data_IF_906568521194
#
_entry.id   IF_906568521194
#
_cell.length_a   1.000
_cell.length_b   1.000
_cell.length_c   1.000
_cell.angle_alpha   90.00
_cell.angle_beta   90.00
_cell.angle_gamma   90.00
#
_symmetry.space_group_name_H-M   'P 1'
#
loop_
_entity.id
_entity.type
_entity.pdbx_description
1 polymer ?
#
# COMPACT_ATOMS: atom_id res chain seq x y z
N UNK A 1 -38.75 -14.20 -87.65
CA UNK A 1 -40.06 -15.33 -88.56
C UNK A 1 -39.95 -16.32 -86.87
N UNK A 2 -41.45 -16.71 -86.61
CA UNK A 2 -41.67 -17.47 -85.48
C UNK A 2 -41.20 -17.65 -84.16
N UNK A 3 -42.42 -17.33 -83.40
CA UNK A 3 -42.50 -18.57 -82.45
C UNK A 3 -42.68 -19.28 -82.66
N UNK A 4 -42.73 -20.55 -81.84
CA UNK A 4 -43.73 -20.94 -80.76
C UNK A 4 -43.10 -21.94 -79.71
N UNK A 5 -44.52 -22.04 -78.56
CA UNK A 5 -44.70 -22.97 -77.77
C UNK A 5 -43.37 -23.17 -76.91
N UNK A 6 -43.80 -22.79 -75.35
CA UNK A 6 -44.63 -23.73 -74.42
C UNK A 6 -44.95 -25.21 -74.75
N UNK A 7 -44.63 -25.91 -73.61
CA UNK A 7 -45.36 -27.42 -73.22
C UNK A 7 -44.57 -27.42 -71.49
N UNK A 8 -45.89 -27.27 -70.65
CA UNK A 8 -46.01 -27.43 -69.34
C UNK A 8 -45.96 -28.63 -69.03
N UNK A 9 -45.22 -29.05 -67.58
CA UNK A 9 -45.74 -30.44 -67.37
C UNK A 9 -45.72 -30.30 -65.60
N UNK A 10 -46.98 -29.37 -65.30
CA UNK A 10 -47.07 -29.62 -63.47
C UNK A 10 -46.96 -30.95 -62.88
N UNK A 11 -46.08 -31.31 -61.73
CA UNK A 11 -46.81 -32.10 -60.98
C UNK A 11 -46.00 -32.51 -59.61
N UNK A 12 -46.62 -31.99 -58.54
CA UNK A 12 -46.81 -32.78 -56.92
C UNK A 12 -45.03 -32.33 -56.44
N UNK A 13 -45.91 -31.21 -55.42
CA UNK A 13 -45.55 -31.02 -54.18
C UNK A 13 -45.13 -32.31 -53.37
N UNK A 14 -43.85 -32.24 -52.58
CA UNK A 14 -43.93 -32.82 -51.59
C UNK A 14 -42.86 -32.41 -50.35
N UNK A 15 -43.79 -30.77 -49.39
CA UNK A 15 -43.00 -30.54 -48.32
C UNK A 15 -42.40 -31.58 -47.53
N UNK A 16 -41.57 -31.17 -46.71
CA UNK A 16 -40.76 -31.59 -45.44
C UNK A 16 -39.17 -32.21 -45.11
N UNK A 17 -38.81 -30.76 -45.74
CA UNK A 17 -36.97 -30.64 -45.28
C UNK A 17 -37.00 -30.95 -43.64
N UNK A 18 -36.06 -31.17 -43.11
CA UNK A 18 -36.04 -31.15 -41.80
C UNK A 18 -35.31 -29.73 -41.19
N UNK A 19 -36.29 -29.34 -39.87
CA UNK A 19 -35.80 -28.34 -39.68
C UNK A 19 -34.05 -28.59 -38.79
N UNK A 20 -33.96 -27.54 -39.13
CA UNK A 20 -32.47 -27.23 -38.39
C UNK A 20 -32.65 -26.90 -37.04
N UNK A 21 -32.20 -27.88 -36.26
CA UNK A 21 -31.87 -27.88 -34.97
C UNK A 21 -30.85 -26.92 -34.71
N UNK A 22 -31.28 -25.87 -34.51
CA UNK A 22 -30.04 -24.94 -33.73
C UNK A 22 -29.44 -25.46 -32.34
N UNK A 23 -28.92 -26.28 -32.32
CA UNK A 23 -27.71 -26.12 -30.94
C UNK A 23 -27.33 -24.67 -30.74
N UNK A 24 -28.00 -23.93 -29.61
CA UNK A 24 -27.82 -23.07 -28.98
C UNK A 24 -26.72 -23.68 -27.50
N UNK A 25 -25.28 -23.76 -28.31
CA UNK A 25 -24.34 -23.63 -27.65
C UNK A 25 -23.67 -22.71 -26.38
N UNK A 26 -25.03 -22.44 -25.34
CA UNK A 26 -24.64 -21.21 -25.20
C UNK A 26 -23.75 -21.67 -24.09
N UNK A 27 -22.78 -20.72 -24.80
CA UNK A 27 -21.81 -19.95 -23.83
C UNK A 27 -21.73 -19.71 -22.29
N UNK A 28 -22.39 -21.01 -21.35
CA UNK A 28 -22.30 -20.48 -20.13
C UNK A 28 -20.97 -19.86 -19.68
N UNK A 29 -21.29 -18.53 -19.41
CA UNK A 29 -19.85 -18.44 -18.64
C UNK A 29 -20.09 -19.01 -17.30
N UNK A 30 -18.68 -19.82 -16.82
CA UNK A 30 -18.63 -20.36 -15.28
C UNK A 30 -19.25 -19.21 -14.24
N UNK A 31 -20.11 -19.78 -13.58
CA UNK A 31 -20.23 -18.77 -12.41
C UNK A 31 -18.97 -18.20 -11.63
N UNK A 32 -18.76 -17.06 -11.59
CA UNK A 32 -17.69 -16.65 -10.99
C UNK A 32 -16.94 -17.10 -9.56
N UNK A 33 -16.14 -17.59 -9.16
CA UNK A 33 -15.35 -18.54 -8.61
C UNK A 33 -15.64 -17.91 -7.20
N UNK A 34 -15.64 -18.81 -5.96
CA UNK A 34 -15.63 -17.69 -4.63
C UNK A 34 -14.53 -16.68 -4.83
N UNK A 35 -14.51 -15.52 -4.18
CA UNK A 35 -13.47 -14.44 -3.97
C UNK A 35 -12.30 -14.85 -3.99
N UNK A 36 -11.34 -15.25 -4.14
CA UNK A 36 -9.72 -15.07 -3.74
C UNK A 36 -9.34 -14.34 -1.53
N UNK A 37 -8.68 -14.99 -1.47
CA UNK A 37 -8.14 -14.60 -0.10
C UNK A 37 -7.86 -13.14 -0.55
N UNK A 38 -8.57 -12.19 0.75
CA UNK A 38 -8.28 -10.80 0.72
C UNK A 38 -6.76 -11.01 1.59
N UNK A 39 -5.62 -10.61 0.95
CA UNK A 39 -4.57 -11.09 1.38
C UNK A 39 -4.05 -9.64 2.17
N UNK A 40 -4.72 -8.22 1.65
CA UNK A 40 -4.24 -6.87 2.39
C UNK A 40 -5.31 -7.12 3.82
N UNK A 41 -6.82 -7.71 3.95
CA UNK A 41 -6.99 -7.36 5.21
C UNK A 41 -6.13 -8.89 6.11
N UNK A 42 -5.79 -10.20 5.90
CA UNK A 42 -4.99 -10.93 6.06
C UNK A 42 -3.88 -9.83 6.61
N UNK A 43 -3.26 -9.34 6.05
CA UNK A 43 -1.54 -8.51 6.56
C UNK A 43 -1.92 -7.61 7.38
N UNK A 44 -3.04 -6.89 7.52
CA UNK A 44 -3.62 -5.79 8.21
C UNK A 44 -4.09 -6.28 9.66
N UNK A 45 -4.49 -7.72 9.81
CA UNK A 45 -4.78 -8.42 10.86
C UNK A 45 -3.96 -8.68 11.49
N UNK A 46 -2.76 -9.29 10.40
CA UNK A 46 -1.79 -9.58 11.10
C UNK A 46 -0.67 -8.33 12.14
N UNK A 47 -0.77 -7.16 11.53
CA UNK A 47 0.37 -6.20 11.49
C UNK A 47 -0.57 -5.90 13.31
N UNK A 48 -1.63 -6.14 13.09
CA UNK A 48 -2.16 -5.85 14.55
C UNK A 48 -2.08 -6.48 15.83
N UNK A 49 -2.24 -7.65 15.11
CA UNK A 49 -1.52 -8.49 16.62
C UNK A 49 -0.06 -8.70 16.84
N UNK A 50 0.97 -7.84 15.50
CA UNK A 50 1.83 -7.90 15.87
C UNK A 50 2.95 -8.93 15.58
N UNK A 51 2.17 -9.74 14.55
CA UNK A 51 2.58 -11.01 14.04
C UNK A 51 3.44 -10.59 12.34
N UNK A 52 4.44 -9.79 12.41
CA UNK A 52 4.75 -9.48 11.57
C UNK A 52 5.80 -9.75 10.57
N UNK A 53 5.57 -11.38 10.59
CA UNK A 53 6.11 -12.08 9.63
C UNK A 53 5.19 -12.88 8.93
N UNK A 54 3.86 -13.04 9.72
CA UNK A 54 2.62 -12.98 8.60
C UNK A 54 2.25 -12.09 7.86
N UNK A 55 2.24 -10.63 8.64
CA UNK A 55 1.78 -9.81 7.57
C UNK A 55 2.71 -9.43 6.48
N UNK A 56 4.25 -9.72 6.61
CA UNK A 56 5.22 -9.32 5.51
C UNK A 56 4.60 -10.73 4.60
N UNK A 57 4.35 -11.70 4.72
CA UNK A 57 4.10 -12.64 3.81
C UNK A 57 2.31 -12.59 3.04
N UNK A 58 1.50 -12.02 3.70
CA UNK A 58 0.11 -11.16 3.18
C UNK A 58 0.69 -10.20 2.84
N UNK A 59 0.84 -8.82 2.93
CA UNK A 59 1.16 -7.77 2.04
C UNK A 59 2.08 -8.47 0.79
N UNK A 60 2.70 -9.28 0.76
CA UNK A 60 3.95 -9.76 -0.11
C UNK A 60 2.83 -10.28 -1.37
N UNK A 61 1.53 -11.07 -0.67
CA UNK A 61 0.85 -11.68 -1.69
C UNK A 61 0.03 -10.76 -2.02
N UNK A 62 -0.21 -9.39 -1.07
CA UNK A 62 -1.30 -8.20 -1.80
C UNK A 62 -0.61 -7.65 -2.73
N UNK A 63 0.51 -6.65 -2.63
CA UNK A 63 1.42 -6.80 -3.73
C UNK A 63 1.43 -7.06 -4.89
N UNK A 64 1.91 -8.23 -4.81
CA UNK A 64 1.08 -9.33 -6.33
C UNK A 64 0.36 -9.28 -7.40
N UNK A 65 -0.62 -9.49 -6.49
CA UNK A 65 -2.53 -8.78 -6.77
C UNK A 65 -2.49 -7.56 -7.29
N UNK A 66 -2.36 -6.51 -6.48
CA UNK A 66 -1.96 -5.46 -7.02
C UNK A 66 -1.28 -4.84 -8.10
N UNK A 67 -0.23 -5.12 -8.50
CA UNK A 67 0.62 -5.16 -9.49
C UNK A 67 0.43 -6.32 -10.36
N UNK A 68 -0.26 -7.14 -10.48
CA UNK A 68 -0.51 -7.91 -11.72
C UNK A 68 -2.84 -7.54 -11.91
N UNK A 69 -3.50 -6.94 -11.11
CA UNK A 69 -4.25 -6.63 -11.34
C UNK A 69 -4.55 -5.46 -11.88
N UNK A 70 -5.50 -4.90 -12.52
CA UNK A 70 -5.14 -3.16 -12.63
C UNK A 70 -5.42 -2.29 -11.90
N UNK A 71 -5.38 -2.17 -10.04
CA UNK A 71 -5.55 -1.51 -9.45
C UNK A 71 -5.31 -0.12 -9.40
N UNK A 72 -6.03 0.95 -9.06
CA UNK A 72 -5.36 2.22 -8.81
C UNK A 72 -4.09 2.19 -8.47
N UNK A 73 -3.37 3.10 -8.92
CA UNK A 73 -1.90 3.51 -8.14
C UNK A 73 -2.41 4.06 -6.46
N UNK A 74 -3.37 4.62 -6.03
CA UNK A 74 -2.82 4.98 -4.79
C UNK A 74 -3.47 3.97 -3.44
N UNK A 75 -3.89 2.58 -4.69
CA UNK A 75 -4.15 1.30 -4.24
C UNK A 75 -3.02 0.59 -3.79
N UNK A 76 -1.93 0.01 -5.03
CA UNK A 76 -0.95 -0.17 -4.93
C UNK A 76 0.21 0.30 -4.05
N UNK A 77 0.19 1.94 -4.06
CA UNK A 77 0.77 2.62 -3.14
C UNK A 77 0.87 2.34 -1.49
N UNK A 78 -0.76 1.95 -1.15
CA UNK A 78 -0.82 1.31 0.04
C UNK A 78 -0.20 0.00 0.18
N UNK A 79 -0.42 -0.66 -0.62
CA UNK A 79 0.09 -1.95 -0.54
C UNK A 79 1.54 -2.37 -0.18
N UNK A 80 2.25 -1.25 -1.39
CA UNK A 80 3.83 -1.12 -0.98
C UNK A 80 4.26 -0.75 0.49
N UNK A 81 3.67 0.54 1.28
CA UNK A 81 3.81 0.96 2.05
C UNK A 81 3.91 0.18 3.01
N UNK A 82 2.35 -0.75 3.29
CA UNK A 82 2.13 -1.80 4.21
C UNK A 82 3.33 -2.84 4.14
N UNK A 83 3.63 -3.58 2.91
CA UNK A 83 4.77 -4.60 2.70
C UNK A 83 6.04 -3.87 3.56
N UNK A 84 6.18 -2.90 2.84
CA UNK A 84 7.67 -1.68 3.00
C UNK A 84 7.64 -1.98 4.68
N UNK A 85 6.91 -1.62 4.95
CA UNK A 85 6.68 -1.44 6.60
C UNK A 85 7.11 -2.93 7.52
N UNK A 86 6.43 -4.07 7.35
CA UNK A 86 6.79 -5.58 7.42
C UNK A 86 7.99 -5.83 7.02
N UNK A 87 8.75 -5.52 5.76
CA UNK A 87 10.01 -5.90 5.81
C UNK A 87 11.09 -5.56 6.43
N UNK A 88 10.99 -4.04 6.73
CA UNK A 88 11.87 -3.45 7.75
C UNK A 88 11.65 -3.89 8.99
N UNK A 89 10.68 -4.54 9.72
CA UNK A 89 10.40 -4.94 11.10
C UNK A 89 11.52 -5.92 10.62
N UNK A 90 11.16 -6.88 9.90
CA UNK A 90 12.04 -8.45 9.92
C UNK A 90 13.49 -7.85 9.14
N UNK A 91 14.00 -6.62 8.74
CA UNK A 91 15.22 -6.14 8.95
C UNK A 91 15.77 -6.44 7.52
N UNK A 92 15.24 -6.99 6.64
CA UNK A 92 15.05 -6.72 5.20
C UNK A 92 14.87 -5.13 4.48
N UNK A 93 16.17 -4.38 5.16
CA UNK A 93 16.22 -3.11 5.13
C UNK A 93 16.04 -2.40 3.68
N UNK A 94 16.69 -3.39 2.91
CA UNK A 94 16.94 -2.69 0.96
C UNK A 94 15.95 -3.27 0.59
N UNK A 95 14.74 -3.88 0.92
CA UNK A 95 13.86 -4.12 0.15
C UNK A 95 12.45 -3.61 0.34
N UNK A 96 12.76 -3.21 2.08
CA UNK A 96 11.83 -2.05 2.74
C UNK A 96 11.81 -1.24 2.06
N UNK A 97 13.11 -0.45 1.73
CA UNK A 97 13.53 1.10 1.32
C UNK A 97 13.14 1.00 -0.18
N UNK A 98 13.11 -0.55 -1.29
CA UNK A 98 12.93 -0.15 -2.18
C UNK A 98 11.14 0.06 -2.70
N UNK A 99 10.17 -1.32 -1.34
CA UNK A 99 9.07 -0.67 -1.80
C UNK A 99 8.19 0.32 -0.86
N UNK A 100 8.96 1.21 0.05
CA UNK A 100 8.51 2.74 0.38
C UNK A 100 8.87 3.40 -0.62
N UNK A 101 9.74 3.40 -1.25
CA UNK A 101 10.11 4.33 -2.65
C UNK A 101 9.07 4.18 -3.81
N UNK A 102 8.61 3.27 -3.22
CA UNK A 102 7.69 2.69 -4.88
C UNK A 102 6.48 3.29 -4.43
N UNK A 103 5.79 3.14 -2.96
CA UNK A 103 5.04 3.84 -2.33
C UNK A 103 4.72 5.13 -2.59
N UNK A 104 5.96 6.04 -2.23
CA UNK A 104 5.93 7.21 -2.78
C UNK A 104 6.21 7.74 -3.61
N UNK A 105 6.58 7.05 -4.90
CA UNK A 105 6.31 7.41 -6.18
C UNK A 105 4.94 7.16 -6.68
N UNK A 106 4.02 6.15 -5.89
CA UNK A 106 2.89 6.20 -6.65
C UNK A 106 2.23 6.92 -6.04
N UNK A 107 2.35 7.41 -4.97
CA UNK A 107 1.30 8.24 -3.97
C UNK A 107 1.59 9.92 -4.91
N UNK A 108 2.99 10.24 -5.56
CA UNK A 108 3.37 11.57 -6.09
C UNK A 108 2.09 11.52 -7.49
N UNK A 109 2.06 10.29 -7.90
CA UNK A 109 1.59 9.81 -9.50
C UNK A 109 -0.16 10.47 -9.28
N UNK A 110 -0.45 10.04 -7.98
CA UNK A 110 -2.35 10.25 -7.56
C UNK A 110 -2.72 11.56 -7.39
N UNK A 111 -1.27 12.37 -6.95
CA UNK A 111 -1.85 14.18 -6.09
C UNK A 111 -2.13 13.69 -5.21
N UNK A 112 -2.51 12.79 -4.37
CA UNK A 112 -2.82 12.19 -2.92
C UNK A 112 -1.59 12.44 -2.49
N UNK A 113 -0.66 13.31 -1.82
CA UNK A 113 0.22 13.55 -1.20
C UNK A 113 -0.14 12.98 0.11
N UNK A 114 0.43 11.29 0.34
CA UNK A 114 0.26 10.59 1.57
C UNK A 114 1.74 10.88 1.93
N UNK A 115 2.19 11.38 2.97
CA UNK A 115 3.51 11.40 4.13
C UNK A 115 3.27 10.21 4.46
N UNK A 116 2.60 9.10 4.52
CA UNK A 116 3.39 8.10 5.72
C UNK A 116 4.27 7.18 4.92
N UNK A 117 4.35 7.24 3.52
CA UNK A 117 5.72 6.71 2.64
C UNK A 117 7.40 7.70 3.50
N UNK A 118 7.23 8.78 3.39
CA UNK A 118 8.26 9.37 3.49
C UNK A 118 8.40 9.65 5.06
N UNK A 119 7.69 9.49 5.77
CA UNK A 119 7.60 9.01 7.38
C UNK A 119 8.31 7.66 7.65
N UNK A 120 7.68 6.79 7.49
CA UNK A 120 8.45 5.59 6.71
C UNK A 120 9.75 5.49 6.72
N UNK A 121 10.32 5.85 5.68
CA UNK A 121 11.69 6.36 4.94
C UNK A 121 12.38 6.87 5.61
N UNK A 122 11.52 7.82 6.69
CA UNK A 122 12.37 8.56 7.74
C UNK A 122 12.85 7.41 8.56
N UNK A 123 11.95 7.04 9.19
CA UNK A 123 11.88 5.49 10.33
C UNK A 123 12.89 4.74 10.19
N UNK A 124 12.86 4.29 8.69
CA UNK A 124 13.24 2.87 8.53
C UNK A 124 15.09 3.47 8.23
N UNK A 125 15.44 4.72 7.97
CA UNK A 125 16.49 5.74 8.26
C UNK A 125 17.22 5.75 9.43
N UNK A 126 16.13 6.40 10.09
CA UNK A 126 16.75 6.16 12.06
C UNK A 126 17.17 4.87 12.55
N UNK A 127 16.24 4.05 12.22
CA UNK A 127 16.74 2.87 12.75
C UNK A 127 17.87 2.07 12.40
N UNK A 128 18.34 2.50 11.44
CA UNK A 128 19.74 2.23 10.76
C UNK A 128 20.63 3.21 11.37
N UNK A 129 20.44 3.99 11.93
CA UNK A 129 21.50 4.83 12.48
C UNK A 129 21.45 5.90 11.16
N UNK A 130 21.39 6.03 9.98
CA UNK A 130 20.93 6.96 8.91
C UNK A 130 21.10 8.34 9.49
N UNK A 131 21.49 8.62 9.96
CA UNK A 131 20.93 10.40 10.89
C UNK A 131 20.32 11.48 9.48
N UNK A 132 21.30 11.80 9.02
CA UNK A 132 21.24 12.88 7.89
C UNK A 132 20.07 12.38 6.84
N UNK A 133 20.22 11.08 6.31
CA UNK A 133 19.20 10.61 5.27
C UNK A 133 17.85 11.02 6.18
N UNK A 134 17.51 10.19 7.25
CA UNK A 134 16.63 10.05 8.26
C UNK A 134 15.94 11.90 7.94
N UNK A 135 16.79 13.00 8.56
CA UNK A 135 16.10 14.33 8.37
C UNK A 135 16.07 14.85 7.47
N UNK A 136 16.55 13.98 6.22
CA UNK A 136 16.25 14.87 4.96
C UNK A 136 14.72 14.34 4.68
N UNK A 137 14.27 13.29 4.87
CA UNK A 137 13.22 12.73 4.48
C UNK A 137 11.81 13.41 5.92
N UNK A 138 12.41 13.22 7.24
CA UNK A 138 11.43 13.89 7.83
C UNK A 138 11.54 15.74 7.91
N UNK A 139 12.62 16.26 7.34
CA UNK A 139 12.05 17.20 6.87
C UNK A 139 10.78 17.83 5.82
N UNK A 140 11.14 16.44 4.69
CA UNK A 140 10.05 16.26 3.79
C UNK A 140 8.90 16.19 3.77
N UNK A 141 8.56 15.63 4.95
CA UNK A 141 7.17 15.34 5.78
C UNK A 141 6.24 16.34 6.49
N UNK A 142 7.47 16.66 7.12
CA UNK A 142 7.11 17.78 8.23
C UNK A 142 6.65 19.22 7.87
N UNK A 143 6.92 19.45 6.38
CA UNK A 143 6.74 20.56 5.65
C UNK A 143 5.60 20.49 4.91
N UNK A 144 4.96 19.42 4.43
CA UNK A 144 3.86 18.54 3.55
C UNK A 144 3.19 18.52 4.84
N UNK A 145 3.03 18.09 6.20
CA UNK A 145 2.16 17.58 6.82
C UNK A 145 2.13 19.14 7.57
N UNK A 146 2.72 20.23 8.09
CA UNK A 146 1.96 21.53 8.23
C UNK A 146 1.17 21.78 7.27
N UNK A 147 1.50 21.99 5.45
CA UNK A 147 0.45 22.58 4.74
C UNK A 147 -1.14 21.84 5.06
N UNK A 148 -0.99 20.24 5.22
CA UNK A 148 -1.72 19.58 5.78
C UNK A 148 -2.59 20.04 6.57
N UNK A 149 -1.98 20.53 8.33
CA UNK A 149 -2.57 21.44 9.23
C UNK A 149 -2.72 20.06 10.30
N UNK A 150 -1.49 19.22 10.39
CA UNK A 150 -1.61 18.04 11.02
C UNK A 150 -1.36 18.18 12.19
N UNK A 151 -0.87 19.30 13.03
CA UNK A 151 -0.56 19.90 13.85
C UNK A 151 -1.99 20.33 14.53
N UNK A 152 -3.06 20.88 14.07
CA UNK A 152 -4.68 20.86 14.83
C UNK A 152 -5.14 19.61 14.40
N UNK A 153 -5.06 18.57 13.63
CA UNK A 153 -5.99 17.53 12.81
C UNK A 153 -5.49 16.09 13.99
N UNK A 154 -4.29 16.06 14.02
CA UNK A 154 -3.32 14.96 14.58
C UNK A 154 -2.31 15.28 15.81
N UNK A 155 -2.57 16.26 16.49
CA UNK A 155 -1.56 16.25 17.46
C UNK A 155 -0.41 15.46 17.88
N UNK A 156 -1.46 14.36 18.35
CA UNK A 156 -0.23 13.66 19.06
C UNK A 156 0.30 12.70 18.15
N UNK A 157 0.17 12.20 16.84
CA UNK A 157 0.72 11.27 16.01
C UNK A 157 1.88 12.68 15.06
N UNK A 158 1.30 14.05 15.42
CA UNK A 158 2.39 15.09 14.70
C UNK A 158 3.44 15.20 15.71
N UNK A 159 3.31 15.27 16.98
CA UNK A 159 3.90 15.05 18.01
C UNK A 159 4.89 14.19 17.98
N UNK A 160 4.41 12.68 18.16
CA UNK A 160 5.22 11.57 18.24
C UNK A 160 6.51 11.84 16.70
N UNK A 161 6.12 12.44 15.79
CA UNK A 161 6.95 12.56 14.11
C UNK A 161 7.94 13.59 14.04
N UNK A 162 7.83 14.82 15.39
CA UNK A 162 8.47 15.82 15.76
C UNK A 162 9.74 14.89 16.36
N UNK A 163 9.16 13.95 17.65
CA UNK A 163 10.38 13.26 18.39
C UNK A 163 11.43 12.22 17.60
N UNK A 164 10.61 11.46 16.57
CA UNK A 164 11.84 11.03 15.98
C UNK A 164 12.70 11.67 14.60
N UNK A 165 12.25 13.31 14.27
CA UNK A 165 12.38 13.95 13.59
C UNK A 165 13.91 14.78 14.48
N UNK A 166 13.73 14.82 16.01
CA UNK A 166 14.36 15.32 16.53
C UNK A 166 15.48 14.49 16.71
N UNK A 167 15.07 13.43 17.04
CA UNK A 167 16.57 12.14 17.04
C UNK A 167 17.23 11.98 16.01
N UNK A 168 16.42 12.53 14.32
CA UNK A 168 17.52 12.20 13.76
C UNK A 168 18.01 13.65 13.18
N UNK A 169 18.04 14.75 13.53
CA UNK A 169 18.73 16.21 13.49
C UNK A 169 19.50 16.13 14.79
N UNK A 170 19.75 15.28 15.94
CA UNK A 170 20.22 15.52 16.80
C UNK A 170 21.61 14.00 16.77
N UNK A 171 20.83 13.18 16.48
CA UNK A 171 22.05 11.99 15.55
C UNK A 171 23.08 12.35 14.10
N UNK A 172 22.57 13.50 13.70
CA UNK A 172 23.64 13.92 12.41
C UNK A 172 23.89 15.04 12.64
N UNK A 173 23.93 15.29 14.30
CA UNK A 173 24.70 16.62 14.88
C UNK A 173 24.41 18.08 14.96
N UNK A 174 23.11 18.18 14.37
CA UNK A 174 22.82 19.47 14.59
C UNK A 174 21.63 19.35 15.63
N UNK A 175 22.05 19.40 16.78
CA UNK A 175 22.04 19.63 18.10
C UNK A 175 20.63 20.92 18.43
N UNK A 176 21.17 22.05 17.76
CA UNK A 176 20.28 23.06 17.91
C UNK A 176 19.19 23.02 17.13
N UNK A 177 18.78 21.99 15.95
CA UNK A 177 17.58 22.08 15.59
C UNK A 177 17.11 21.15 15.66
N UNK A 178 17.82 20.02 16.86
CA UNK A 178 17.10 19.16 17.67
C UNK A 178 16.55 20.02 18.55
N UNK A 179 16.95 20.72 19.00
CA UNK A 179 16.28 21.29 20.52
C UNK A 179 15.07 21.99 20.10
N UNK A 180 14.99 22.86 18.97
CA UNK A 180 13.92 23.61 18.36
C UNK A 180 12.96 22.53 18.12
N UNK A 181 13.07 21.06 17.35
CA UNK A 181 12.17 20.68 16.94
C UNK A 181 11.48 20.17 18.32
N UNK A 182 11.96 19.44 19.31
CA UNK A 182 11.65 19.32 20.67
C UNK A 182 11.01 20.01 21.05
N UNK A 183 10.93 21.19 21.36
CA UNK A 183 10.10 22.76 22.15
C UNK A 183 9.07 22.86 21.20
N UNK A 184 9.09 22.62 20.05
CA UNK A 184 7.63 22.62 19.13
C UNK A 184 6.92 21.18 19.66
N UNK A 185 7.40 19.53 19.72
CA UNK A 185 6.55 19.03 20.30
C UNK A 185 5.95 19.16 21.30
N UNK A 186 6.70 19.72 22.07
CA UNK A 186 6.15 20.07 23.51
C UNK A 186 5.21 21.05 23.65
N UNK A 187 5.44 22.04 22.69
CA UNK A 187 4.39 23.02 22.59
C UNK A 187 2.52 22.32 21.80
N UNK A 188 2.79 21.67 20.69
CA UNK A 188 1.69 20.69 20.28
C UNK A 188 1.23 20.10 21.21
N UNK A 189 1.91 19.13 22.15
CA UNK A 189 1.52 18.48 23.57
C UNK A 189 0.63 19.37 24.41
N UNK A 190 1.26 20.56 24.54
CA UNK A 190 0.42 21.55 25.52
C UNK A 190 -1.31 21.92 24.99
N UNK A 191 -1.13 22.55 23.87
CA UNK A 191 -2.76 22.75 23.17
C UNK A 191 -3.81 21.96 23.53
N UNK A 192 -3.14 20.34 23.85
CA UNK A 192 -4.67 19.54 23.96
C UNK A 192 -4.76 19.11 25.05
N UNK A 193 -4.10 19.27 25.84
CA UNK A 193 -4.30 19.00 27.33
C UNK A 193 -5.11 19.29 28.32
N UNK A 194 -6.21 19.19 27.48
CA UNK A 194 -7.66 19.35 28.12
C UNK A 194 -8.63 18.24 27.49
N UNK A 195 -8.61 17.80 26.77
CA UNK A 195 -9.15 16.65 26.31
C UNK A 195 -9.05 15.40 26.80
N UNK A 196 -10.21 14.62 26.92
CA UNK A 196 -9.97 13.45 28.28
C UNK A 196 -8.53 12.41 27.38
N UNK A 197 -7.82 12.14 28.22
CA UNK A 197 -6.17 11.38 27.81
C UNK A 197 -6.16 9.67 27.59
N UNK A 198 -6.63 9.76 26.42
CA UNK A 198 -6.48 8.02 26.63
C UNK A 198 -5.03 7.80 25.49
N UNK A 199 -3.91 7.04 27.15
CA UNK A 199 -2.96 6.57 26.33
C UNK A 199 -3.52 5.91 25.18
N UNK A 200 -2.71 6.60 23.79
CA UNK A 200 -2.50 6.28 22.52
C UNK A 200 -1.55 5.42 22.36
N UNK A 201 -1.65 4.13 21.94
CA UNK A 201 -0.76 3.11 21.46
C UNK A 201 0.25 3.58 20.56
N UNK A 202 1.63 3.60 20.48
CA UNK A 202 2.54 4.16 19.79
C UNK A 202 1.98 3.99 18.02
N UNK A 203 1.88 5.18 16.94
CA UNK A 203 2.00 4.59 15.39
C UNK A 203 3.33 4.04 14.93
N UNK A 204 3.94 4.14 15.35
CA UNK A 204 5.45 3.49 14.89
C UNK A 204 5.89 2.01 14.62
N UNK A 205 6.13 2.43 13.14
CA UNK A 205 6.58 1.03 12.78
C UNK A 205 7.96 0.11 13.58
N UNK A 206 7.79 -0.88 14.06
CA UNK A 206 8.99 -1.42 15.24
C UNK A 206 10.30 -1.58 14.03
N UNK A 207 10.30 -0.90 13.56
CA UNK A 207 11.74 -1.12 12.63
C UNK A 207 12.76 -1.96 13.05
N UNK A 208 13.38 -3.30 13.02
CA UNK A 208 14.44 -3.80 13.57
C UNK A 208 14.11 -4.86 14.72
N UNK A 209 13.02 -4.42 15.15
CA UNK A 209 12.56 -5.19 16.59
C UNK A 209 12.75 -6.86 16.23
N UNK A 210 12.10 -7.35 14.29
CA UNK A 210 12.35 -8.93 14.31
C UNK A 210 13.37 -9.41 13.73
N UNK A 211 14.55 -8.59 13.87
CA UNK A 211 15.75 -9.69 12.72
C UNK A 211 15.72 -11.23 13.24
N UNK A 212 15.68 -12.05 12.25
CA UNK A 212 16.01 -13.29 12.18
C UNK A 212 17.67 -13.12 12.47
N UNK A 213 17.41 -14.38 13.46
CA UNK A 213 19.24 -14.32 13.48
C UNK A 213 19.42 -15.23 12.32
N UNK A 214 20.60 -14.38 11.57
CA UNK A 214 21.15 -14.92 10.26
C UNK A 214 21.64 -16.37 10.26
N UNK A 215 20.68 -17.01 9.49
CA UNK A 215 20.71 -18.57 9.66
C UNK A 215 22.62 -18.66 9.20
N UNK A 216 22.71 -19.20 10.64
CA UNK A 216 24.19 -19.59 10.48
C UNK A 216 24.62 -20.92 10.22
N UNK A 217 23.77 -21.70 9.26
CA UNK A 217 23.75 -22.85 8.50
C UNK A 217 23.67 -22.92 7.81
N UNK A 218 24.61 -22.35 6.19
CA UNK A 218 25.11 -23.46 5.43
C UNK A 218 26.28 -23.94 5.81
N UNK A 219 26.73 -25.27 6.12
CA UNK A 219 27.11 -26.02 6.25
C UNK A 219 26.91 -27.55 5.79
#
# INVERSE_FOLDING_TARGET
MFLPMIRSLTCLSAACALGAVLTAAGCSTPPPGPPGPDYAAQGGAAEVRGDWDAARRAFGQAVLVADQSAWPAAQRAAMHLHYGRALGVGCYYAEAERELSLAYDLDILTGRYRYPALIELARLSLAQRQYARSATYFGRAVGSLERAGAESKAPYVYAELLDDYALALGGEGDAEAATRIIDRAAKVRASVRGAAMAPQATSRTPYGAHCAPLAAEAR
#
